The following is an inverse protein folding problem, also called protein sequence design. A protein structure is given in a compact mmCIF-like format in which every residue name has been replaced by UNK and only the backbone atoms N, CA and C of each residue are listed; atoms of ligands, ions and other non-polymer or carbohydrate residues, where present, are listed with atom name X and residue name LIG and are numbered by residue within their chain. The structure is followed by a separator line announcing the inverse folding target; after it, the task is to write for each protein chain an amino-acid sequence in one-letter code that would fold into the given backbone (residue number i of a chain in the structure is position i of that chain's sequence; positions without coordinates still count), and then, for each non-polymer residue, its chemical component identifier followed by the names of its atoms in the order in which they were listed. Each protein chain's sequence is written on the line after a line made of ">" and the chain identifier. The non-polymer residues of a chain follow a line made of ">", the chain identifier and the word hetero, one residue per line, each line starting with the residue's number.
data_IF_431132117235
#
_entry.id   IF_431132117235
#
_cell.length_a   1.000
_cell.length_b   1.000
_cell.length_c   1.000
_cell.angle_alpha   90.00
_cell.angle_beta   90.00
_cell.angle_gamma   90.00
#
_symmetry.space_group_name_H-M   'P 1'
#
loop_
_entity.id
_entity.type
_entity.pdbx_description
1 polymer ?
#
# COMPACT_ATOMS: atom_id res chain seq x y z
N UNK A 1 -14.14 19.30 19.81
CA UNK A 1 -14.44 19.52 18.36
C UNK A 1 -15.36 18.33 18.13
N UNK A 2 -16.22 18.68 17.36
CA UNK A 2 -17.31 17.55 17.20
C UNK A 2 -16.55 16.56 15.39
N UNK A 3 -16.70 15.30 15.94
CA UNK A 3 -16.28 14.20 15.47
C UNK A 3 -17.07 14.47 13.88
N UNK A 4 -16.40 15.03 12.88
CA UNK A 4 -16.58 14.82 12.34
C UNK A 4 -15.89 14.12 11.03
N UNK A 5 -16.69 12.66 10.91
CA UNK A 5 -15.94 11.77 9.83
C UNK A 5 -15.99 12.68 8.22
N UNK A 6 -15.02 12.19 7.53
CA UNK A 6 -14.60 12.95 6.20
C UNK A 6 -14.14 11.86 5.23
N UNK A 7 -15.15 11.95 4.51
CA UNK A 7 -15.48 10.71 3.21
C UNK A 7 -14.62 10.94 1.98
N UNK A 8 -13.45 10.07 1.64
CA UNK A 8 -12.27 10.12 0.97
C UNK A 8 -12.71 9.61 -0.52
N UNK A 9 -12.82 9.91 -1.43
CA UNK A 9 -13.23 9.22 -2.64
C UNK A 9 -11.58 8.57 -3.77
N UNK A 10 -11.78 7.68 -4.08
CA UNK A 10 -10.45 7.34 -4.87
C UNK A 10 -10.42 7.80 -5.91
N UNK A 11 -11.78 8.48 -6.38
CA UNK A 11 -11.31 9.03 -7.42
C UNK A 11 -10.90 10.79 -7.58
N UNK A 12 -10.69 11.12 -6.26
CA UNK A 12 -9.64 12.11 -5.89
C UNK A 12 -8.69 12.19 -5.69
N UNK A 13 -8.03 10.99 -6.16
CA UNK A 13 -6.06 10.64 -6.02
C UNK A 13 -5.98 11.45 -7.42
N UNK A 14 -4.84 12.46 -6.85
CA UNK A 14 -4.17 12.94 -8.17
C UNK A 14 -3.23 11.66 -8.67
N UNK A 15 -2.76 12.41 -9.99
CA UNK A 15 -2.42 11.65 -10.47
C UNK A 15 -0.60 11.53 -10.06
N UNK A 16 -0.23 10.09 -9.81
CA UNK A 16 1.10 10.02 -9.67
C UNK A 16 2.28 9.92 -10.83
N UNK A 17 3.21 10.43 -10.35
CA UNK A 17 4.59 10.41 -11.20
C UNK A 17 5.91 9.50 -10.87
N UNK A 18 6.26 9.12 -12.10
CA UNK A 18 7.49 8.33 -11.76
C UNK A 18 8.81 8.71 -12.73
N UNK A 19 9.91 9.33 -12.06
CA UNK A 19 11.14 9.96 -13.34
C UNK A 19 11.35 8.68 -13.56
N UNK A 20 11.60 8.51 -14.84
CA UNK A 20 12.11 7.08 -15.58
C UNK A 20 13.55 6.90 -15.58
N UNK A 21 14.33 7.72 -14.75
CA UNK A 21 15.81 7.30 -13.97
C UNK A 21 15.96 6.37 -12.87
N UNK A 22 14.56 6.23 -12.25
CA UNK A 22 14.44 5.50 -11.18
C UNK A 22 13.66 4.42 -11.16
N UNK A 23 13.34 3.67 -12.22
CA UNK A 23 13.10 2.37 -12.70
C UNK A 23 14.37 1.43 -13.15
N UNK A 24 15.68 2.77 -13.31
CA UNK A 24 16.93 1.97 -13.56
C UNK A 24 17.92 1.29 -11.85
N UNK A 25 16.84 2.09 -11.16
CA UNK A 25 17.24 1.37 -9.64
C UNK A 25 16.68 0.71 -9.05
N UNK A 26 15.44 1.41 -7.78
CA UNK A 26 14.69 0.56 -6.95
C UNK A 26 13.30 0.80 -7.79
N UNK A 27 12.38 1.08 -8.44
CA UNK A 27 11.40 1.41 -8.37
C UNK A 27 10.72 0.78 -9.60
N UNK A 28 9.37 0.05 -9.96
CA UNK A 28 9.12 -0.91 -10.53
C UNK A 28 7.85 -0.37 -10.92
N UNK A 29 6.69 -0.63 -12.02
CA UNK A 29 5.66 -0.23 -13.01
C UNK A 29 4.84 -1.82 -12.61
N UNK A 30 4.12 -1.58 -12.32
CA UNK A 30 2.83 -3.03 -12.91
C UNK A 30 2.15 -2.65 -13.24
N UNK A 31 1.68 -3.46 -14.84
CA UNK A 31 0.65 -2.93 -16.19
C UNK A 31 0.31 -3.94 -15.98
N UNK A 32 -1.00 -3.87 -17.34
CA UNK A 32 -1.63 -4.66 -17.79
C UNK A 32 -2.35 -4.53 -19.07
N UNK A 33 -2.82 -5.30 -19.65
CA UNK A 33 -3.37 -4.82 -20.84
C UNK A 33 -4.18 -3.81 -21.09
N UNK A 34 -4.68 -3.87 -20.06
CA UNK A 34 -6.10 -2.54 -19.85
C UNK A 34 -4.95 -0.82 -19.69
N UNK A 35 -4.01 -1.17 -18.82
CA UNK A 35 -3.03 0.09 -18.57
C UNK A 35 -2.61 0.63 -20.00
N UNK A 36 -2.56 -0.09 -20.97
CA UNK A 36 -2.04 0.55 -22.31
C UNK A 36 -3.43 1.08 -23.09
N UNK A 37 -4.75 0.26 -22.94
CA UNK A 37 -5.97 0.46 -23.29
C UNK A 37 -6.72 2.25 -22.82
N UNK A 38 -7.00 2.21 -21.88
CA UNK A 38 -7.23 3.46 -20.57
C UNK A 38 -5.55 4.49 -20.50
N UNK A 39 -4.73 4.62 -20.35
CA UNK A 39 -3.87 5.35 -20.52
C UNK A 39 -4.13 6.48 -21.58
N UNK A 40 -3.45 7.75 -21.02
CA UNK A 40 -3.33 8.77 -22.22
C UNK A 40 -2.41 8.36 -23.00
N UNK A 41 -2.57 8.68 -24.54
CA UNK A 41 -1.93 8.06 -26.25
C UNK A 41 -0.05 8.42 -25.22
N UNK A 42 0.11 9.52 -24.59
CA UNK A 42 1.72 9.79 -24.12
C UNK A 42 2.42 8.66 -23.49
N UNK A 43 1.48 8.43 -22.57
CA UNK A 43 1.90 7.28 -21.70
C UNK A 43 1.76 5.91 -21.74
N UNK A 44 0.91 5.86 -22.89
CA UNK A 44 1.12 4.52 -23.93
C UNK A 44 2.13 4.20 -24.82
N UNK A 45 2.30 5.44 -25.30
CA UNK A 45 4.14 5.09 -25.86
C UNK A 45 5.30 4.87 -24.97
N UNK A 46 5.23 5.92 -23.66
CA UNK A 46 6.05 5.64 -22.77
C UNK A 46 6.10 4.43 -22.24
N UNK A 47 5.23 3.57 -21.81
CA UNK A 47 5.00 2.24 -21.88
C UNK A 47 5.33 1.08 -22.54
N UNK A 48 5.05 1.13 -23.38
CA UNK A 48 5.62 0.98 -25.09
C UNK A 48 7.36 0.82 -25.24
N UNK A 49 7.81 2.43 -25.14
CA UNK A 49 8.97 2.44 -25.09
C UNK A 49 9.92 1.82 -24.13
N UNK A 50 9.38 1.41 -22.98
CA UNK A 50 9.81 1.17 -21.31
C UNK A 50 10.14 -0.47 -21.53
N UNK A 51 9.16 -1.20 -22.26
CA UNK A 51 9.10 -2.37 -22.27
C UNK A 51 9.62 -2.77 -23.46
N UNK A 52 10.29 -2.18 -24.30
CA UNK A 52 11.05 -2.51 -25.39
C UNK A 52 12.63 -2.64 -24.75
N UNK A 53 12.67 -1.50 -23.92
CA UNK A 53 13.84 -0.99 -23.61
C UNK A 53 14.58 -2.26 -22.42
N UNK A 54 15.36 -3.16 -23.53
CA UNK A 54 15.94 -4.19 -22.89
C UNK A 54 17.31 -4.17 -21.81
N UNK A 55 17.78 -2.85 -21.79
CA UNK A 55 18.74 -1.98 -20.84
C UNK A 55 18.19 -1.71 -19.27
N UNK A 56 16.90 -1.81 -18.90
CA UNK A 56 16.38 -1.65 -17.99
C UNK A 56 16.37 -3.36 -16.75
N UNK A 57 16.20 -2.82 -15.66
CA UNK A 57 16.10 -4.20 -14.54
C UNK A 57 15.33 -4.89 -14.74
N UNK A 58 14.98 -6.22 -14.94
CA UNK A 58 14.30 -7.48 -15.01
C UNK A 58 12.46 -6.97 -14.03
N UNK A 59 13.37 -5.87 -13.11
CA UNK A 59 12.11 -5.60 -11.98
C UNK A 59 11.57 -4.44 -12.07
N UNK A 60 11.91 -3.99 -13.23
CA UNK A 60 11.82 -2.43 -13.63
C UNK A 60 9.95 -2.16 -14.13
N UNK A 61 9.87 -3.44 -14.89
CA UNK A 61 8.89 -3.61 -15.73
C UNK A 61 8.17 -4.85 -15.26
N UNK A 62 6.62 -4.53 -14.63
CA UNK A 62 6.15 -6.40 -14.61
C UNK A 62 4.58 -6.34 -15.32
N UNK A 63 4.49 -6.85 -15.96
CA UNK A 63 3.03 -7.28 -16.32
C UNK A 63 2.25 -8.29 -15.51
N UNK A 64 1.19 -7.81 -15.83
CA UNK A 64 0.08 -8.83 -14.83
C UNK A 64 -0.90 -9.62 -16.18
N UNK A 65 -0.36 -10.60 -16.52
CA UNK A 65 -0.61 -11.45 -17.83
C UNK A 65 -2.16 -11.81 -17.33
N UNK A 66 -2.40 -11.98 -15.93
CA UNK A 66 -3.86 -12.38 -15.92
C UNK A 66 -4.36 -10.92 -15.01
N UNK A 67 -4.87 -10.20 -16.01
CA UNK A 67 -5.36 -9.06 -15.94
C UNK A 67 -6.63 -8.92 -14.72
N UNK A 68 -7.44 -10.21 -14.80
CA UNK A 68 -8.64 -10.21 -13.45
C UNK A 68 -7.61 -10.25 -11.87
N UNK A 69 -6.67 -10.73 -12.09
CA UNK A 69 -5.52 -10.75 -10.83
C UNK A 69 -5.39 -8.96 -10.19
N UNK A 70 -5.13 -8.15 -11.82
CA UNK A 70 -4.88 -6.82 -11.25
C UNK A 70 -6.12 -6.00 -10.48
N UNK A 71 -6.65 -6.06 -9.43
CA UNK A 71 -7.21 -5.63 -8.75
C UNK A 71 -6.96 -3.84 -8.43
N UNK A 72 -7.00 -3.72 -8.90
CA UNK A 72 -6.69 -1.92 -8.93
C UNK A 72 -7.63 -1.15 -9.26
N UNK A 73 -8.27 -0.04 -9.31
CA UNK A 73 -8.90 1.22 -10.24
C UNK A 73 -7.78 1.89 -10.71
N UNK A 74 -6.98 1.85 -10.36
CA UNK A 74 -5.31 2.62 -10.96
C UNK A 74 -4.94 2.30 -12.35
N UNK A 75 -4.78 2.81 -13.27
CA UNK A 75 -4.11 2.22 -14.80
C UNK A 75 -2.65 1.77 -15.08
N UNK A 76 -1.94 2.33 -14.08
CA UNK A 76 -0.44 1.78 -13.80
C UNK A 76 -0.53 1.53 -12.07
N UNK A 77 0.22 1.02 -11.72
CA UNK A 77 0.58 0.89 -10.17
C UNK A 77 2.32 0.66 -9.68
N UNK A 78 2.79 1.72 -9.53
CA UNK A 78 4.31 2.24 -8.74
C UNK A 78 4.13 1.91 -7.81
N UNK A 79 5.64 0.71 -7.79
CA UNK A 79 6.00 0.29 -6.28
C UNK A 79 7.46 1.34 -5.77
N UNK A 80 7.94 1.69 -5.17
CA UNK A 80 9.17 2.40 -4.99
C UNK A 80 10.20 1.45 -3.84
N UNK A 81 11.09 0.94 -4.33
CA UNK A 81 12.04 -0.02 -3.43
C UNK A 81 11.10 -1.67 -3.52
N UNK A 82 12.36 -2.50 -2.48
CA UNK A 82 11.42 -3.68 -2.75
C UNK A 82 10.85 -4.41 -1.95
N UNK A 83 10.94 -3.83 -0.66
CA UNK A 83 9.62 -4.25 -0.16
C UNK A 83 8.02 -4.15 -0.75
N UNK A 84 7.85 -2.72 -1.14
CA UNK A 84 6.32 -2.57 -2.37
C UNK A 84 5.91 -3.83 -3.13
N UNK A 85 7.76 -3.58 -3.82
CA UNK A 85 7.34 -4.58 -5.22
C UNK A 85 7.40 -6.10 -4.68
N UNK A 86 7.83 -5.97 -3.74
CA UNK A 86 6.98 -7.63 -3.34
C UNK A 86 5.46 -7.94 -2.80
N UNK A 87 5.79 -6.98 -2.00
CA UNK A 87 3.96 -7.10 -1.36
C UNK A 87 2.57 -6.75 -2.67
N UNK A 88 3.24 -6.01 -3.71
CA UNK A 88 2.25 -6.00 -4.87
C UNK A 88 2.16 -7.24 -5.80
N UNK A 89 4.01 -7.67 -6.23
CA UNK A 89 3.54 -9.17 -6.47
C UNK A 89 2.79 -10.65 -6.16
N UNK A 90 2.70 -9.67 -4.17
CA UNK A 90 2.40 -11.15 -3.85
C UNK A 90 0.43 -10.94 -4.02
N UNK A 91 0.27 -9.37 -4.30
CA UNK A 91 -1.32 -9.10 -4.07
C UNK A 91 -2.20 -9.39 -5.55
N UNK A 92 -1.02 -9.53 -6.83
CA UNK A 92 -1.51 -10.06 -7.91
C UNK A 92 -1.29 -11.51 -8.50
N UNK A 93 -0.83 -12.64 -7.17
CA UNK A 93 -0.57 -13.87 -7.46
C UNK A 93 -2.25 -14.34 -7.23
N UNK A 94 -2.43 -15.11 -8.56
CA UNK A 94 -3.60 -15.73 -8.85
C UNK A 94 -4.14 -16.20 -6.52
N UNK A 95 -4.10 -16.78 -6.59
CA UNK A 95 -4.63 -17.36 -4.99
C UNK A 95 -4.35 -16.22 -4.18
N UNK A 96 -4.02 -15.35 -4.22
CA UNK A 96 -4.29 -13.79 -3.31
C UNK A 96 -5.43 -13.23 -3.73
N UNK A 97 -5.27 -12.96 -5.27
CA UNK A 97 -6.13 -12.49 -5.80
C UNK A 97 -7.84 -12.46 -5.73
N UNK A 98 -7.45 -14.05 -6.03
CA UNK A 98 -8.87 -13.97 -5.79
C UNK A 98 -9.83 -14.27 -4.21
N UNK A 99 -9.09 -13.87 -3.28
CA UNK A 99 -9.40 -13.75 -1.59
C UNK A 99 -9.44 -12.40 -1.86
N UNK A 100 -9.30 -11.27 -2.41
CA UNK A 100 -9.28 -9.47 -2.40
C UNK A 100 -10.80 -9.26 -3.52
N UNK A 101 -11.24 -8.38 -2.93
CA UNK A 101 -12.44 -7.54 -3.64
C UNK A 101 -11.36 -6.49 -4.74
N UNK A 102 -10.31 -5.84 -3.91
CA UNK A 102 -9.77 -4.45 -5.12
C UNK A 102 -8.62 -4.23 -3.68
N UNK A 103 -7.86 -3.42 -4.52
CA UNK A 103 -6.97 -2.80 -3.75
C UNK A 103 -6.02 -0.99 -4.15
N UNK A 104 -5.82 -0.07 -3.65
CA UNK A 104 -4.97 0.78 -4.21
C UNK A 104 -3.78 0.96 -3.18
N UNK A 105 -3.26 1.42 -4.39
CA UNK A 105 -1.94 1.82 -3.53
C UNK A 105 -2.25 3.62 -3.46
N UNK A 106 -2.21 4.03 -2.35
CA UNK A 106 -1.61 5.12 -2.03
C UNK A 106 -0.20 5.85 -2.23
N UNK A 107 -0.74 7.33 -2.68
CA UNK A 107 0.05 8.26 -2.92
C UNK A 107 0.56 8.63 -1.41
N UNK A 108 2.30 9.28 -1.49
CA UNK A 108 2.82 9.60 -0.44
C UNK A 108 2.21 10.92 -0.17
N UNK A 109 1.63 11.43 -0.42
CA UNK A 109 0.86 12.88 -0.07
C UNK A 109 -0.50 13.09 -0.53
N UNK A 110 -1.26 13.92 0.33
CA UNK A 110 -2.08 14.12 -0.30
C UNK A 110 -3.61 13.42 -0.17
N UNK A 111 -3.67 11.98 0.06
CA UNK A 111 -4.93 11.27 -0.19
C UNK A 111 -5.56 10.53 1.04
N UNK A 112 -4.42 10.17 1.89
CA UNK A 112 -4.78 9.74 3.48
C UNK A 112 -4.05 9.91 4.26
N UNK A 113 -3.60 11.15 4.67
CA UNK A 113 -3.10 11.97 5.92
C UNK A 113 -3.51 11.22 7.71
N UNK A 114 -2.60 10.70 8.30
CA UNK A 114 -2.53 10.74 9.58
C UNK A 114 -1.38 11.55 10.13
N UNK A 115 -1.94 12.13 11.25
CA UNK A 115 -1.08 12.72 11.74
C UNK A 115 -0.58 11.93 13.18
N UNK A 116 0.91 12.12 13.54
CA UNK A 116 1.43 11.45 14.37
C UNK A 116 1.95 12.02 15.16
N UNK A 117 2.57 12.21 16.72
CA UNK A 117 3.76 12.28 17.05
C UNK A 117 4.53 11.64 18.05
N UNK A 118 5.91 11.78 18.23
CA UNK A 118 7.31 11.02 18.90
C UNK A 118 8.33 11.97 19.13
N UNK A 119 8.97 11.29 19.98
CA UNK A 119 10.43 11.95 20.57
C UNK A 119 11.28 11.93 20.18
N UNK A 120 12.21 12.32 19.80
CA UNK A 120 13.39 12.08 19.36
C UNK A 120 14.64 12.72 20.57
N UNK A 121 14.84 11.67 21.35
CA UNK A 121 15.01 12.00 22.86
C UNK A 121 14.46 13.02 23.59
N UNK A 122 14.95 13.99 23.77
CA UNK A 122 13.79 15.15 24.14
C UNK A 122 13.42 16.40 23.91
N UNK A 123 13.29 16.31 22.28
CA UNK A 123 12.93 16.89 20.76
C UNK A 123 11.63 15.98 20.67
N UNK A 124 10.20 16.75 21.01
CA UNK A 124 9.04 16.07 20.52
C UNK A 124 8.66 16.85 18.73
N UNK A 125 8.55 15.72 17.76
CA UNK A 125 8.01 15.79 16.31
C UNK A 125 7.16 14.88 16.06
N UNK A 126 6.39 15.98 15.62
CA UNK A 126 5.19 15.74 14.65
C UNK A 126 5.35 15.60 13.43
N UNK A 127 4.43 14.65 12.64
CA UNK A 127 4.68 14.52 11.64
C UNK A 127 3.15 13.75 11.28
N UNK A 128 3.32 13.39 9.78
CA UNK A 128 2.43 12.98 9.17
C UNK A 128 2.88 11.73 8.64
N UNK A 129 1.96 11.13 7.84
CA UNK A 129 2.00 9.94 7.14
C UNK A 129 1.11 8.96 6.09
N UNK A 130 1.04 8.84 4.93
CA UNK A 130 -0.20 8.45 4.46
C UNK A 130 0.24 6.69 4.13
N UNK A 131 -0.98 6.08 4.80
CA UNK A 131 -0.52 4.47 4.43
C UNK A 131 -0.43 4.17 3.40
N UNK A 132 0.54 2.58 2.95
CA UNK A 132 0.75 2.92 1.14
C UNK A 132 -0.10 1.86 1.00
N UNK A 133 -1.05 1.17 0.99
CA UNK A 133 -1.88 0.31 0.55
C UNK A 133 -2.99 0.35 1.46
N UNK A 134 -4.34 0.38 0.70
CA UNK A 134 -5.97 -0.08 1.05
C UNK A 134 -6.33 -1.19 0.62
N UNK A 135 -6.92 -2.33 0.67
CA UNK A 135 -7.34 -3.11 0.57
C UNK A 135 -8.69 -3.81 0.84
N UNK A 136 -9.49 -4.41 0.24
CA UNK A 136 -10.81 -4.30 0.16
C UNK A 136 -10.84 -5.19 0.17
N UNK A 137 -11.81 -6.14 1.46
CA UNK A 137 -12.34 -7.38 1.48
C UNK A 137 -13.74 -7.37 2.23
N UNK A 138 -14.63 -7.81 1.30
CA UNK A 138 -16.43 -7.47 1.73
C UNK A 138 -16.25 -6.17 1.84
N UNK A 139 -16.86 -5.68 2.81
CA UNK A 139 -16.92 -5.03 3.56
C UNK A 139 -16.07 -4.09 4.64
N UNK A 140 -15.04 -5.17 4.77
CA UNK A 140 -13.94 -4.48 5.08
C UNK A 140 -12.76 -3.88 4.31
N UNK A 141 -12.38 -2.96 4.79
CA UNK A 141 -11.01 -2.87 4.86
C UNK A 141 -9.74 -2.68 4.75
N UNK A 142 -8.31 -3.91 4.80
CA UNK A 142 -7.40 -3.61 5.39
C UNK A 142 -6.35 -2.47 4.94
N UNK A 143 -5.81 -1.60 5.77
CA UNK A 143 -5.09 -0.73 5.85
C UNK A 143 -3.48 -1.28 6.10
N UNK A 144 -2.37 -1.02 4.95
CA UNK A 144 -1.01 -1.65 5.11
C UNK A 144 -0.22 -0.24 5.11
N UNK A 145 0.78 -0.12 5.92
CA UNK A 145 2.04 0.31 6.18
C UNK A 145 2.85 -0.49 5.56
N UNK A 146 4.12 -0.38 4.88
CA UNK A 146 4.99 -1.52 4.33
C UNK A 146 6.44 -0.47 5.46
N UNK A 147 7.12 -1.32 5.67
CA UNK A 147 8.44 -1.46 5.97
C UNK A 147 9.54 -2.36 5.79
N UNK A 148 10.28 -1.97 5.72
CA UNK A 148 11.75 -3.01 5.77
C UNK A 148 11.74 -4.24 7.19
N UNK A 149 12.50 -5.08 7.01
CA UNK A 149 12.65 -5.77 8.13
C UNK A 149 13.58 -4.95 9.79
N UNK A 150 13.07 -5.53 10.41
CA UNK A 150 13.75 -5.21 11.56
C UNK A 150 13.55 -3.67 11.98
N UNK A 151 12.84 -2.58 10.98
CA UNK A 151 12.76 -0.74 10.99
C UNK A 151 11.99 -0.41 12.81
N UNK A 152 12.71 -1.14 13.22
CA UNK A 152 11.70 -0.72 15.11
C UNK A 152 12.56 0.47 15.39
N UNK A 153 11.85 1.72 15.26
CA UNK A 153 11.86 2.67 15.77
C UNK A 153 10.91 3.57 16.57
N UNK A 154 11.23 4.02 17.29
CA UNK A 154 10.57 5.26 18.19
C UNK A 154 9.43 5.38 17.26
N UNK A 155 9.58 6.45 16.33
CA UNK A 155 8.88 6.88 14.93
C UNK A 155 7.91 6.38 14.50
N UNK A 156 8.37 4.56 13.96
CA UNK A 156 7.36 3.70 13.49
C UNK A 156 6.71 3.30 14.61
N UNK A 157 6.95 3.24 16.07
CA UNK A 157 6.05 2.93 16.95
C UNK A 157 4.87 3.82 17.65
N UNK A 158 5.06 5.30 17.30
CA UNK A 158 4.12 6.07 17.06
C UNK A 158 3.18 5.53 15.83
N UNK A 159 3.69 6.12 15.21
CA UNK A 159 2.93 5.61 13.44
C UNK A 159 1.94 4.43 13.79
N UNK A 160 2.36 3.16 14.35
CA UNK A 160 1.58 2.14 14.30
C UNK A 160 0.78 2.53 15.62
N UNK A 161 0.87 3.26 16.40
CA UNK A 161 0.34 3.34 17.47
C UNK A 161 -1.05 4.60 17.15
N UNK A 162 -0.76 5.49 16.36
CA UNK A 162 -1.67 6.41 16.16
C UNK A 162 -2.52 6.34 15.28
N UNK A 163 -1.77 5.28 13.74
CA UNK A 163 -2.96 4.54 12.86
C UNK A 163 -4.42 3.64 13.39
N UNK A 164 -3.57 2.73 14.78
CA UNK A 164 -4.45 2.02 15.15
C UNK A 164 -5.61 2.49 16.10
N UNK A 165 -5.13 3.93 16.87
CA UNK A 165 -6.21 4.25 17.45
C UNK A 165 -7.12 5.14 16.43
N UNK A 166 -6.41 5.87 15.64
CA UNK A 166 -7.33 6.22 14.40
C UNK A 166 -8.25 5.54 13.71
N UNK A 167 -7.65 4.49 12.99
CA UNK A 167 -8.86 3.49 12.64
C UNK A 167 -9.87 2.55 13.74
N UNK A 168 -9.33 2.64 14.93
CA UNK A 168 -10.52 2.10 15.59
C UNK A 168 -11.63 3.37 15.98
N UNK A 169 -11.36 4.42 16.48
CA UNK A 169 -12.20 5.60 16.14
C UNK A 169 -12.88 5.56 14.60
N UNK A 170 -12.51 5.20 13.73
CA UNK A 170 -13.14 5.56 12.92
C UNK A 170 -14.32 4.54 12.52
N UNK A 171 -13.92 3.36 12.82
CA UNK A 171 -15.21 2.10 13.45
C UNK A 171 -15.76 2.47 14.62
N UNK A 172 -15.63 3.33 15.14
CA UNK A 172 -16.64 3.40 16.50
C UNK A 172 -17.48 4.35 15.79
N UNK A 173 -17.42 5.65 14.84
CA UNK A 173 -18.34 6.54 14.33
C UNK A 173 -18.70 6.13 13.09
N UNK A 174 -18.72 4.65 12.43
CA UNK A 174 -19.11 5.07 11.04
C UNK A 174 -19.82 3.27 11.00
N UNK A 175 -20.38 2.85 10.28
CA UNK A 175 -20.97 1.08 10.20
C UNK A 175 -20.80 0.67 8.78
N UNK A 176 -20.13 1.37 7.66
CA UNK A 176 -20.26 0.84 6.25
C UNK A 176 -19.12 0.09 5.81
N UNK A 177 -18.34 0.30 6.92
CA UNK A 177 -17.09 -0.61 6.73
C UNK A 177 -15.79 -0.70 7.87
N UNK A 178 -15.66 -1.80 7.74
CA UNK A 178 -14.52 -1.69 9.24
C UNK A 178 -13.02 -2.14 8.82
N UNK A 179 -12.15 -1.26 9.46
CA UNK A 179 -11.08 -0.51 9.18
C UNK A 179 -9.72 -1.55 9.92
N UNK A 180 -8.66 -2.26 9.23
CA UNK A 180 -7.77 -3.06 9.83
C UNK A 180 -6.42 -2.85 9.47
N UNK A 181 -5.88 -1.87 10.37
CA UNK A 181 -4.36 -1.25 10.11
C UNK A 181 -3.25 -2.55 10.40
N UNK A 182 -2.67 -2.92 9.66
CA UNK A 182 -1.33 -3.72 9.57
C UNK A 182 -0.20 -2.78 9.42
N UNK A 183 0.74 -3.00 9.95
CA UNK A 183 2.66 -2.46 9.80
C UNK A 183 3.19 -3.55 9.17
N UNK A 184 3.53 -3.95 8.12
CA UNK A 184 4.44 -5.27 7.54
C UNK A 184 5.66 -4.76 7.18
N UNK A 185 6.38 -6.23 7.42
CA UNK A 185 7.44 -6.22 6.52
C UNK A 185 7.62 -7.19 5.68
N UNK A 186 8.76 -7.82 4.95
CA UNK A 186 8.81 -8.58 4.25
C UNK A 186 8.74 -10.29 4.57
N UNK A 187 9.29 -9.63 5.75
CA UNK A 187 9.09 -11.26 6.73
C UNK A 187 7.53 -11.57 7.01
N UNK A 188 6.36 -10.52 7.20
CA UNK A 188 5.37 -11.41 7.30
C UNK A 188 4.46 -11.56 5.95
N UNK A 189 4.84 -11.25 4.77
CA UNK A 189 4.11 -11.35 3.61
C UNK A 189 3.50 -12.73 3.89
N UNK A 190 4.10 -13.88 3.37
CA UNK A 190 3.54 -14.95 3.14
C UNK A 190 2.56 -15.21 4.33
N UNK A 191 2.55 -15.15 5.48
CA UNK A 191 2.03 -15.35 6.21
C UNK A 191 0.68 -14.21 6.48
N UNK A 192 0.59 -12.97 6.12
CA UNK A 192 -0.14 -11.89 5.86
C UNK A 192 -1.22 -12.53 4.62
N UNK A 193 -0.59 -12.87 3.20
CA UNK A 193 -1.09 -13.22 2.20
C UNK A 193 -2.32 -14.62 2.96
N UNK A 194 -1.61 -15.33 3.58
CA UNK A 194 -2.45 -16.71 4.00
C UNK A 194 -3.52 -16.10 4.86
N UNK A 195 -3.13 -15.62 5.87
CA UNK A 195 -4.39 -14.47 6.76
C UNK A 195 -5.48 -13.99 5.91
N UNK A 196 -5.08 -13.16 5.02
CA UNK A 196 -6.46 -12.88 3.94
C UNK A 196 -6.96 -13.78 3.00
N UNK A 197 -6.03 -15.21 2.37
CA UNK A 197 -7.16 -16.00 2.16
C UNK A 197 -7.88 -17.07 2.96
N UNK A 198 -7.59 -16.93 3.82
CA UNK A 198 -8.10 -17.35 5.45
C UNK A 198 -9.27 -16.56 5.73
N UNK A 199 -9.15 -15.25 5.56
CA UNK A 199 -9.88 -14.54 6.21
C UNK A 199 -9.76 -14.36 7.70
N UNK A 200 -8.60 -14.72 8.58
CA UNK A 200 -7.91 -14.07 9.80
C UNK A 200 -7.13 -13.09 10.04
N UNK A 201 -6.81 -11.83 8.63
CA UNK A 201 -6.70 -11.20 8.75
C UNK A 201 -7.05 -10.17 9.63
N UNK A 202 -7.91 -10.23 10.22
CA UNK A 202 -8.94 -9.23 11.41
C UNK A 202 -7.51 -9.21 12.67
N UNK A 203 -7.30 -9.88 13.28
CA UNK A 203 -6.42 -10.93 14.30
C UNK A 203 -5.19 -11.10 13.94
N UNK A 204 -4.42 -10.61 12.23
CA UNK A 204 -3.22 -10.72 12.41
C UNK A 204 -2.04 -9.76 12.72
N UNK A 205 -1.31 -10.05 13.60
CA UNK A 205 -0.23 -9.05 14.09
C UNK A 205 1.28 -9.50 13.02
N UNK A 206 1.59 -8.68 12.47
CA UNK A 206 3.21 -9.16 11.74
C UNK A 206 4.27 -9.15 13.18
N UNK A 207 5.49 -9.62 12.64
CA UNK A 207 6.50 -10.04 13.60
C UNK A 207 7.19 -8.51 13.83
N UNK A 208 6.76 -7.62 13.07
CA UNK A 208 7.38 -6.02 13.41
C UNK A 208 6.57 -5.42 14.16
N UNK A 209 5.44 -5.63 14.10
CA UNK A 209 4.24 -5.24 14.89
C UNK A 209 4.43 -5.79 16.37
N UNK A 210 4.45 -7.08 16.36
CA UNK A 210 4.96 -7.17 17.83
C UNK A 210 5.82 -6.69 18.67
N UNK A 211 7.32 -6.73 17.63
CA UNK A 211 8.63 -5.40 18.48
C UNK A 211 8.57 -4.79 18.52
N UNK A 212 7.68 -3.64 17.67
CA UNK A 212 7.31 -2.27 17.61
C UNK A 212 6.27 -2.08 19.37
N UNK A 213 5.06 -3.33 19.38
CA UNK A 213 4.39 -3.32 20.71
C UNK A 213 5.15 -3.29 22.09
N UNK A 214 6.01 -4.35 21.45
CA UNK A 214 7.29 -4.53 23.18
C UNK A 214 8.26 -4.31 23.69
N UNK A 215 8.51 -2.72 22.33
CA UNK A 215 9.52 -2.50 22.95
C UNK A 215 9.37 -1.00 23.36
#
# INVERSE_FOLDING_TARGET
>A
EAENLKKINTREINKNSLGVGSLRRDSTIFWDDYSVSLSESEDKKLLKDLDDDETLPRSAMIEVDNKYNFKTPLNIALASYEPERKFIRGLIQEQNAKAIDAWIKSLDVGFYELDYSWRKGEHPKQGKFNPDLFIKINGNIVVVEIKTDADVTDENKAKLRYAKEHFKRVNELQKEQKYYFKFLSPNSYDLFFQALREKTYREFKSELEAKLEAS
#
